data_IF_306894357130
#
_entry.id   IF_306894357130
#
_cell.length_a   1.000
_cell.length_b   1.000
_cell.length_c   1.000
_cell.angle_alpha   90.00
_cell.angle_beta   90.00
_cell.angle_gamma   90.00
#
_symmetry.space_group_name_H-M   'P 1'
#
loop_
_entity.id
_entity.type
_entity.pdbx_description
1 polymer ?
#
# COMPACT_ATOMS: atom_id res chain seq x y z
N UNK A 1 -14.08 -20.58 34.13
CA UNK A 1 -13.20 -20.24 33.16
C UNK A 1 -14.17 -19.18 31.80
N UNK A 2 -13.37 -18.06 32.42
CA UNK A 2 -13.77 -16.91 31.57
C UNK A 2 -12.94 -17.10 30.03
N UNK A 3 -13.69 -17.23 29.35
CA UNK A 3 -12.44 -17.24 27.31
C UNK A 3 -11.82 -15.73 27.84
N UNK A 4 -10.44 -15.76 27.99
CA UNK A 4 -9.67 -14.51 27.80
C UNK A 4 -9.63 -14.89 26.23
N UNK A 5 -10.22 -14.05 25.57
CA UNK A 5 -10.32 -13.69 24.08
C UNK A 5 -8.96 -12.83 23.80
N UNK A 6 -8.07 -13.08 23.57
CA UNK A 6 -6.81 -11.98 23.43
C UNK A 6 -7.25 -11.20 22.17
N UNK A 7 -7.47 -10.21 23.08
CA UNK A 7 -7.79 -9.80 21.63
C UNK A 7 -6.79 -9.40 20.23
N UNK A 8 -7.35 -8.83 18.89
CA UNK A 8 -5.80 -8.68 18.14
C UNK A 8 -5.51 -7.37 18.77
N UNK A 9 -4.15 -6.99 18.80
CA UNK A 9 -3.36 -5.58 18.98
C UNK A 9 -3.14 -4.83 17.54
N UNK A 10 -3.91 -4.07 16.87
CA UNK A 10 -3.58 -3.48 15.95
C UNK A 10 -1.83 -2.46 15.91
N UNK A 11 -1.06 -2.91 15.52
CA UNK A 11 0.06 -1.78 15.63
C UNK A 11 -0.95 -0.19 15.31
N UNK A 12 0.42 0.61 15.98
CA UNK A 12 0.07 1.96 15.82
C UNK A 12 0.25 2.57 14.53
N UNK A 13 -0.63 3.13 14.03
CA UNK A 13 -0.73 3.98 12.38
C UNK A 13 0.73 4.10 11.87
N UNK A 14 1.35 4.80 12.66
CA UNK A 14 2.51 5.70 12.38
C UNK A 14 3.77 4.65 12.91
N UNK A 15 3.68 3.26 13.32
CA UNK A 15 4.58 2.46 14.00
C UNK A 15 4.51 1.27 12.80
N UNK A 16 3.82 1.42 11.65
CA UNK A 16 4.49 0.27 10.24
C UNK A 16 5.92 0.36 10.33
N UNK A 17 6.53 -1.04 11.60
CA UNK A 17 7.87 -0.92 11.48
C UNK A 17 8.17 -1.98 10.75
N UNK A 18 8.18 -1.31 9.23
CA UNK A 18 8.90 -2.00 8.22
C UNK A 18 10.40 -2.71 8.69
N UNK A 19 10.62 -3.94 8.88
CA UNK A 19 11.58 -4.46 9.43
C UNK A 19 12.68 -4.90 8.17
N UNK A 20 12.15 -5.02 7.43
CA UNK A 20 12.93 -5.97 6.10
C UNK A 20 13.95 -4.63 5.22
N UNK A 21 14.88 -5.15 5.00
CA UNK A 21 16.19 -4.45 4.66
C UNK A 21 15.95 -4.48 3.24
N UNK A 22 15.30 -5.57 2.53
CA UNK A 22 15.18 -6.04 1.40
C UNK A 22 14.40 -5.04 0.39
N UNK A 23 13.92 -4.09 1.13
CA UNK A 23 13.06 -2.75 0.31
C UNK A 23 13.63 -1.40 0.49
N UNK A 24 14.59 -1.36 -0.09
CA UNK A 24 15.24 -0.20 0.16
C UNK A 24 14.38 1.32 -0.57
N UNK A 25 14.64 2.44 -0.25
CA UNK A 25 14.09 3.61 -1.24
C UNK A 25 14.96 3.59 -2.76
N UNK A 26 15.32 2.52 -3.16
CA UNK A 26 16.02 2.57 -4.43
C UNK A 26 15.05 1.33 -4.69
N UNK A 27 14.64 -0.07 -3.69
CA UNK A 27 13.82 -0.33 -4.83
C UNK A 27 12.30 -0.49 -5.12
N UNK A 28 12.46 0.92 -4.52
CA UNK A 28 10.59 1.78 -4.89
C UNK A 28 10.85 2.30 -6.08
N UNK A 29 11.88 3.03 -6.16
CA UNK A 29 12.29 4.01 -7.17
C UNK A 29 12.68 3.10 -8.53
N UNK A 30 12.65 1.89 -8.74
CA UNK A 30 13.06 0.79 -9.90
C UNK A 30 11.36 0.35 -9.87
N UNK A 31 10.59 0.14 -9.33
CA UNK A 31 9.00 -0.24 -9.33
C UNK A 31 8.40 0.97 -9.78
N UNK A 32 8.67 2.05 -9.26
CA UNK A 32 8.06 3.42 -9.60
C UNK A 32 8.45 3.42 -11.51
N UNK A 33 10.00 3.26 -11.35
CA UNK A 33 10.36 3.29 -13.11
C UNK A 33 9.69 2.15 -13.84
N UNK A 34 9.90 0.85 -13.06
CA UNK A 34 8.83 -0.54 -14.06
C UNK A 34 7.74 0.24 -14.32
N UNK A 35 7.15 0.39 -13.39
CA UNK A 35 5.18 1.06 -13.70
C UNK A 35 5.33 1.98 -15.27
N UNK A 36 6.69 3.25 -14.80
CA UNK A 36 6.55 4.45 -16.27
C UNK A 36 6.66 4.07 -17.64
N UNK A 37 7.55 2.62 -17.17
CA UNK A 37 7.69 2.31 -18.64
C UNK A 37 6.40 1.55 -19.54
N UNK A 38 5.73 1.40 -18.53
CA UNK A 38 4.30 1.27 -19.32
C UNK A 38 3.51 2.04 -20.13
N UNK A 39 3.43 3.93 -19.81
CA UNK A 39 3.18 4.98 -20.23
C UNK A 39 4.09 5.82 -20.61
N UNK A 40 3.45 7.04 -21.41
CA UNK A 40 4.21 7.93 -22.37
C UNK A 40 4.05 9.38 -21.30
N UNK A 41 5.16 10.08 -21.98
CA UNK A 41 5.14 11.36 -21.50
C UNK A 41 4.57 12.01 -21.30
N UNK A 42 3.12 11.89 -21.15
CA UNK A 42 1.95 12.77 -20.45
C UNK A 42 1.74 12.40 -19.76
N UNK A 43 1.79 10.83 -18.78
CA UNK A 43 1.71 10.41 -17.85
C UNK A 43 2.83 10.69 -16.90
N UNK A 44 2.31 10.92 -15.24
CA UNK A 44 3.34 11.06 -14.44
C UNK A 44 2.76 9.91 -13.32
N UNK A 45 4.03 9.18 -13.09
CA UNK A 45 3.85 7.95 -12.65
C UNK A 45 4.45 8.41 -10.86
N UNK A 46 4.24 7.98 -10.07
CA UNK A 46 4.60 8.57 -8.65
C UNK A 46 4.14 7.22 -7.55
N UNK A 47 5.42 6.80 -6.95
CA UNK A 47 5.28 5.75 -5.82
C UNK A 47 5.66 6.50 -4.20
N UNK A 48 4.55 6.48 -3.22
CA UNK A 48 4.75 6.56 -1.89
C UNK A 48 4.63 5.81 -1.03
N UNK A 49 5.36 5.47 -0.23
CA UNK A 49 5.16 4.28 0.92
C UNK A 49 3.30 4.52 1.35
N UNK A 50 2.77 3.47 1.92
CA UNK A 50 1.63 3.69 2.43
C UNK A 50 1.18 4.61 4.00
N UNK A 51 0.31 5.08 3.45
CA UNK A 51 0.19 5.83 4.96
C UNK A 51 -1.36 4.76 5.05
N UNK A 52 -1.57 4.09 6.46
CA UNK A 52 -2.91 3.37 6.34
C UNK A 52 -4.08 4.29 6.98
N UNK A 53 -4.98 4.32 6.46
CA UNK A 53 -6.19 5.14 6.74
C UNK A 53 -6.97 4.65 8.18
N UNK A 54 -7.48 5.63 9.12
CA UNK A 54 -7.46 5.47 11.05
C UNK A 54 -8.72 4.94 11.03
N UNK A 55 -9.15 4.10 9.87
CA UNK A 55 -10.09 2.58 9.51
C UNK A 55 -9.69 1.59 10.57
N UNK A 56 -9.39 1.50 11.66
CA UNK A 56 -9.33 0.15 12.65
C UNK A 56 -10.96 -0.47 12.68
N UNK A 57 -10.93 -2.07 12.02
CA UNK A 57 -12.02 -2.59 12.37
C UNK A 57 -11.41 -3.81 13.01
N UNK A 58 -12.17 -4.13 14.52
CA UNK A 58 -11.90 -5.29 15.13
C UNK A 58 -10.38 -5.81 14.94
N UNK A 59 -9.78 -7.17 14.17
CA UNK A 59 -8.27 -7.44 14.26
C UNK A 59 -8.31 -6.67 12.44
N UNK A 60 -8.19 -5.88 12.13
CA UNK A 60 -7.53 -4.93 11.18
C UNK A 60 -7.48 -3.97 10.49
N UNK A 61 -6.53 -3.47 9.75
CA UNK A 61 -6.73 -2.20 9.24
C UNK A 61 -7.01 -1.81 7.87
N UNK A 62 -7.59 -0.83 7.33
CA UNK A 62 -7.16 -0.48 5.54
C UNK A 62 -6.40 0.36 5.14
N UNK A 63 -5.47 -0.31 4.31
CA UNK A 63 -4.52 0.33 3.70
C UNK A 63 -5.62 1.21 2.50
N UNK A 64 -5.27 2.34 2.67
CA UNK A 64 -5.56 3.51 1.20
C UNK A 64 -4.85 3.85 0.47
N UNK A 65 -5.04 3.56 -0.87
CA UNK A 65 -4.13 3.91 -1.74
C UNK A 65 -5.59 4.77 -2.90
N UNK A 66 -4.94 6.17 -2.53
CA UNK A 66 -5.72 7.14 -2.93
C UNK A 66 -5.28 8.28 -4.00
N UNK A 67 -5.19 8.95 -4.79
CA UNK A 67 -5.01 10.06 -6.07
C UNK A 67 -5.37 11.50 -5.55
N UNK A 68 -4.93 11.72 -4.95
CA UNK A 68 -4.93 13.50 -4.86
C UNK A 68 -4.30 14.23 -6.32
N UNK A 69 -5.00 14.17 -7.17
CA UNK A 69 -4.84 15.32 -8.48
C UNK A 69 -4.95 16.42 -8.24
N UNK A 70 -3.29 17.11 -8.73
CA UNK A 70 -3.84 18.47 -8.77
C UNK A 70 -4.35 18.80 -9.72
N UNK A 71 -5.27 20.05 -9.52
CA UNK A 71 -5.94 21.04 -11.15
C UNK A 71 -4.97 20.66 -12.24
N UNK A 72 -5.52 20.13 -13.31
CA UNK A 72 -4.80 20.02 -14.79
C UNK A 72 -4.29 18.74 -14.91
N UNK A 73 -4.32 17.46 -13.52
CA UNK A 73 -4.50 16.04 -13.68
C UNK A 73 -5.84 15.50 -13.85
N UNK A 74 -5.23 14.27 -14.69
CA UNK A 74 -6.59 12.84 -14.48
C UNK A 74 -6.12 11.95 -13.89
N UNK A 75 -6.68 11.19 -13.10
CA UNK A 75 -6.16 10.24 -12.40
C UNK A 75 -6.50 8.74 -13.59
N UNK A 76 -5.34 8.29 -13.97
CA UNK A 76 -4.99 7.19 -15.16
C UNK A 76 -5.50 6.05 -14.10
N UNK A 77 -4.53 5.35 -12.77
CA UNK A 77 -4.67 4.10 -12.25
C UNK A 77 -4.26 4.20 -11.10
N UNK A 78 -4.09 3.39 -9.76
CA UNK A 78 -3.51 3.37 -8.91
C UNK A 78 -3.00 2.05 -8.74
N UNK A 79 -1.68 1.60 -7.86
CA UNK A 79 -1.34 0.33 -7.61
C UNK A 79 -0.95 0.25 -6.33
N UNK A 80 -1.90 -0.57 -5.52
CA UNK A 80 -1.25 -1.44 -4.02
C UNK A 80 -0.16 -2.32 -4.53
N UNK A 81 0.80 -2.41 -3.49
CA UNK A 81 2.26 -2.91 -3.81
C UNK A 81 2.88 -3.37 -2.25
N UNK A 82 2.51 -4.86 -1.68
CA UNK A 82 2.75 -5.27 -0.32
C UNK A 82 3.36 -6.37 -0.75
N UNK A 83 5.02 -6.29 0.53
CA UNK A 83 5.92 -7.26 0.24
C UNK A 83 5.71 -7.51 2.00
N UNK A 84 5.88 -9.28 1.68
CA UNK A 84 5.96 -10.07 2.91
C UNK A 84 7.22 -10.85 3.43
N UNK A 85 6.90 -11.33 4.54
CA UNK A 85 8.55 -12.62 4.93
C UNK A 85 8.83 -13.53 3.82
N UNK A 86 7.19 -13.70 3.35
CA UNK A 86 7.63 -14.65 2.33
C UNK A 86 8.40 -14.24 0.78
N UNK A 87 8.81 -12.80 0.75
CA UNK A 87 9.12 -11.86 -0.60
C UNK A 87 8.13 -12.17 -1.41
N UNK A 88 6.82 -12.15 -1.31
CA UNK A 88 5.94 -12.38 -2.13
C UNK A 88 5.27 -10.66 -2.31
N UNK A 89 5.91 -9.89 -3.50
CA UNK A 89 5.21 -8.60 -4.25
C UNK A 89 3.64 -9.02 -4.44
N UNK A 90 3.28 -8.67 -4.04
CA UNK A 90 1.61 -8.76 -4.74
C UNK A 90 1.30 -7.26 -5.35
N UNK A 91 1.25 -7.44 -6.24
CA UNK A 91 0.48 -6.19 -7.01
C UNK A 91 -1.01 -6.45 -7.67
N UNK A 92 -1.57 -5.72 -6.15
CA UNK A 92 -2.78 -6.14 -5.38
C UNK A 92 -3.93 -5.64 -6.28
N UNK A 93 -3.91 -4.95 -7.24
CA UNK A 93 -4.70 -3.87 -8.12
C UNK A 93 -3.81 -3.13 -9.14
N UNK A 94 -4.20 -2.95 -10.45
CA UNK A 94 -4.18 -1.62 -11.21
C UNK A 94 -5.37 -1.57 -11.28
N UNK A 95 -6.41 -0.46 -10.76
CA UNK A 95 -7.90 0.15 -10.62
C UNK A 95 -7.53 1.27 -11.77
N UNK A 96 -8.68 1.32 -13.03
CA UNK A 96 -8.24 2.85 -13.36
C UNK A 96 -9.05 3.78 -12.74
N UNK A 97 -9.33 5.00 -12.66
CA UNK A 97 -10.27 5.94 -11.97
C UNK A 97 -10.44 6.07 -10.40
N UNK A 98 -10.02 5.03 -9.98
CA UNK A 98 -11.12 4.51 -8.29
C UNK A 98 -9.57 4.34 -7.49
N UNK A 99 -10.12 5.04 -6.12
CA UNK A 99 -8.93 4.34 -4.97
C UNK A 99 -9.15 3.20 -4.63
N UNK A 100 -8.09 2.94 -4.14
CA UNK A 100 -8.23 1.07 -3.68
C UNK A 100 -7.90 1.20 -1.83
N UNK A 101 -8.50 -0.07 -1.55
CA UNK A 101 -8.51 -0.30 0.19
C UNK A 101 -7.91 -1.73 0.00
N UNK A 102 -7.18 -1.99 0.94
CA UNK A 102 -6.80 -3.28 1.00
C UNK A 102 -6.86 -3.63 2.55
N UNK A 103 -7.45 -4.86 2.77
CA UNK A 103 -7.38 -4.99 4.50
C UNK A 103 -6.20 -5.96 4.83
N UNK A 104 -5.65 -5.94 5.93
CA UNK A 104 -4.74 -5.81 6.75
C UNK A 104 -4.87 -6.51 8.17
N UNK A 105 -4.48 -7.74 8.42
CA UNK A 105 -5.01 -8.36 9.85
C UNK A 105 -4.16 -8.52 10.62
N UNK A 106 -4.49 -7.71 11.87
CA UNK A 106 -3.64 -7.38 12.88
C UNK A 106 -3.49 -8.81 13.97
N UNK A 107 -1.85 -9.20 13.76
CA UNK A 107 -1.40 -9.95 14.24
C UNK A 107 -1.80 -9.97 15.97
N UNK A 108 -1.56 -11.06 16.87
CA UNK A 108 -1.03 -10.56 18.24
C UNK A 108 0.16 -10.42 19.06
N UNK A 109 0.82 -10.53 18.08
CA UNK A 109 2.23 -9.41 18.38
C UNK A 109 2.53 -8.65 17.76
N UNK A 110 1.36 -7.48 17.49
CA UNK A 110 1.52 -5.83 17.57
C UNK A 110 2.02 -6.07 15.86
N UNK A 111 1.92 -6.63 14.76
CA UNK A 111 2.27 -6.83 13.76
C UNK A 111 1.19 -6.79 12.36
N UNK A 112 1.58 -6.39 11.09
CA UNK A 112 0.50 -6.65 10.11
C UNK A 112 1.02 -7.83 9.68
N UNK A 113 -0.21 -8.19 8.74
CA UNK A 113 -0.40 -9.71 8.17
C UNK A 113 -1.38 -9.79 6.28
N UNK A 114 -0.72 -10.10 6.05
CA UNK A 114 -1.85 -10.50 4.65
C UNK A 114 -1.41 -12.03 4.56
N UNK A 115 -2.19 -12.72 4.20
CA UNK A 115 -3.01 -14.49 3.64
C UNK A 115 -1.67 -14.80 4.72
N UNK A 116 -2.32 -14.50 5.91
CA UNK A 116 -0.73 -15.62 7.09
C UNK A 116 0.44 -14.94 7.01
N UNK A 117 0.94 -14.03 6.22
CA UNK A 117 2.11 -13.54 6.28
C UNK A 117 2.58 -11.92 6.57
N UNK A 118 3.71 -12.41 7.53
CA UNK A 118 3.86 -10.91 7.83
C UNK A 118 4.21 -9.95 6.80
N UNK A 119 3.58 -8.54 7.10
CA UNK A 119 3.89 -7.58 5.87
C UNK A 119 5.11 -6.87 6.53
N UNK A 120 5.60 -6.60 5.14
CA UNK A 120 7.69 -6.19 5.35
C UNK A 120 7.75 -4.84 4.93
N UNK A 121 7.07 -4.79 3.58
CA UNK A 121 6.42 -3.27 3.12
C UNK A 121 5.33 -2.89 2.31
N UNK A 122 4.48 -1.75 2.12
CA UNK A 122 3.98 -1.87 1.41
C UNK A 122 3.65 -0.03 1.02
N UNK A 123 3.32 -0.26 0.02
CA UNK A 123 3.76 1.22 -0.92
C UNK A 123 1.77 1.54 -2.17
N UNK A 124 2.02 2.74 -2.14
CA UNK A 124 0.80 3.38 -3.20
C UNK A 124 1.73 3.90 -4.20
N UNK A 125 1.51 2.93 -5.82
CA UNK A 125 1.78 3.93 -7.52
C UNK A 125 1.37 4.06 -8.07
N UNK A 126 0.69 5.74 -8.10
CA UNK A 126 -0.19 6.27 -8.46
C UNK A 126 0.32 6.72 -10.10
N UNK A 127 -0.61 6.38 -10.97
CA UNK A 127 -0.57 7.22 -12.15
C UNK A 127 -1.89 8.40 -12.81
N UNK A 128 -0.85 9.42 -12.86
CA UNK A 128 -2.13 10.56 -13.36
C UNK A 128 -1.09 11.03 -14.88
N UNK A 129 -2.18 11.54 -15.81
CA UNK A 129 -2.12 12.43 -17.02
C UNK A 129 -2.26 13.65 -16.97
N UNK A 130 -1.27 14.34 -17.49
CA UNK A 130 -1.57 15.93 -17.87
C UNK A 130 -2.64 15.70 -18.44
N UNK A 131 -3.91 16.49 -18.22
CA UNK A 131 -4.59 17.05 -19.46
C UNK A 131 -4.02 18.23 -19.97
N UNK A 132 -3.85 18.03 -21.57
CA UNK A 132 -3.60 19.25 -22.08
C UNK A 132 -5.40 19.21 -22.52
N UNK A 133 -5.27 20.73 -21.84
CA UNK A 133 -6.66 21.30 -22.10
C UNK A 133 -7.32 21.56 -23.58
#
# INVERSE_FOLDING_TARGET
MEATTTGCVCPAFYAVNFTNDNYSMQWWNNTVDEVAKGYDENHVVAGKPFRPASQQLDCSVFLTCSIQVAPGFEKVAVGLYIGTTKNKVHNITRIAGKDEMFRLECGMNGNYYYNGSLVQVGACISVSSINNP
#
